data_IF_630655246838
#
_entry.id   IF_630655246838
#
_cell.length_a   1.000
_cell.length_b   1.000
_cell.length_c   1.000
_cell.angle_alpha   90.00
_cell.angle_beta   90.00
_cell.angle_gamma   90.00
#
_symmetry.space_group_name_H-M   'P 1'
#
loop_
_entity.id
_entity.type
_entity.pdbx_description
1 polymer ?
#
# COMPACT_ATOMS: atom_id res chain seq x y z
N UNK A 1 -29.13 18.82 15.82
CA UNK A 1 -29.94 17.74 16.72
C UNK A 1 -30.96 18.28 17.77
N UNK A 2 -31.76 17.65 18.10
CA UNK A 2 -32.32 18.01 19.92
C UNK A 2 -32.14 16.70 20.24
N UNK A 3 -32.44 16.77 21.32
CA UNK A 3 -32.05 15.49 22.58
C UNK A 3 -33.39 14.44 22.26
N UNK A 4 -34.29 14.96 22.13
CA UNK A 4 -35.76 13.96 21.35
C UNK A 4 -34.95 13.54 20.41
N UNK A 5 -34.85 13.70 19.46
CA UNK A 5 -34.19 13.01 18.00
C UNK A 5 -33.32 12.09 18.69
N UNK A 6 -32.47 12.03 19.40
CA UNK A 6 -30.93 11.31 19.50
C UNK A 6 -31.61 10.22 20.46
N UNK A 7 -32.77 10.06 21.29
CA UNK A 7 -32.91 9.39 22.09
C UNK A 7 -34.64 8.23 21.07
N UNK A 8 -34.66 9.14 20.70
CA UNK A 8 -35.66 8.30 19.16
C UNK A 8 -34.74 7.09 18.21
N UNK A 9 -33.44 8.02 17.88
CA UNK A 9 -32.44 7.02 17.46
C UNK A 9 -31.66 5.78 17.91
N UNK A 10 -31.82 6.22 19.40
CA UNK A 10 -31.00 4.91 20.28
C UNK A 10 -32.10 4.14 20.24
N UNK A 11 -33.21 4.67 20.68
CA UNK A 11 -34.21 3.35 20.87
C UNK A 11 -35.06 2.73 19.50
N UNK A 12 -34.60 3.19 19.04
CA UNK A 12 -34.47 2.57 17.39
C UNK A 12 -33.35 1.54 16.83
N UNK A 13 -31.81 2.19 17.86
CA UNK A 13 -30.91 1.48 17.80
C UNK A 13 -31.10 -0.39 18.81
N UNK A 14 -31.95 -0.19 19.45
CA UNK A 14 -31.81 -1.05 20.38
C UNK A 14 -32.27 -2.80 20.19
N UNK A 15 -33.24 -2.69 18.77
CA UNK A 15 -33.55 -3.76 18.06
C UNK A 15 -32.54 -4.19 17.23
N UNK A 16 -31.72 -3.44 16.78
CA UNK A 16 -31.03 -3.59 15.95
C UNK A 16 -29.87 -4.25 15.53
N UNK A 17 -29.03 -4.72 15.64
CA UNK A 17 -27.60 -5.17 15.52
C UNK A 17 -26.79 -4.35 14.22
N UNK A 18 -26.71 -3.20 14.71
CA UNK A 18 -26.05 -1.97 14.18
C UNK A 18 -24.53 -1.75 14.85
N UNK A 19 -23.32 -1.95 14.28
CA UNK A 19 -22.15 -2.05 15.44
C UNK A 19 -21.50 -0.84 14.92
N UNK A 20 -22.25 0.06 13.83
CA UNK A 20 -21.75 1.39 13.83
C UNK A 20 -22.61 1.95 12.86
N UNK A 21 -22.97 3.68 13.26
CA UNK A 21 -23.98 4.28 12.84
C UNK A 21 -23.08 5.93 13.27
N UNK A 22 -22.78 6.53 11.98
CA UNK A 22 -22.69 7.77 11.76
C UNK A 22 -24.07 8.54 10.87
N UNK A 23 -24.17 9.78 11.63
CA UNK A 23 -25.56 10.54 11.65
C UNK A 23 -24.91 12.40 11.31
N UNK A 24 -24.94 12.56 10.02
CA UNK A 24 -24.35 14.29 10.20
C UNK A 24 -25.61 14.79 9.39
N UNK A 25 -26.33 15.94 10.33
CA UNK A 25 -27.34 17.04 10.06
C UNK A 25 -26.41 18.76 10.32
N UNK A 26 -25.67 18.71 9.39
CA UNK A 26 -25.72 20.62 9.20
C UNK A 26 -24.37 20.54 9.77
N UNK A 27 -24.67 20.90 11.23
CA UNK A 27 -23.37 20.99 11.96
C UNK A 27 -23.18 20.34 13.38
N UNK A 28 -23.80 19.18 13.38
CA UNK A 28 -24.26 17.98 14.14
C UNK A 28 -23.92 16.45 13.86
N UNK A 29 -22.79 16.19 14.14
CA UNK A 29 -22.24 14.59 13.97
C UNK A 29 -22.91 14.16 15.24
N UNK A 30 -23.60 13.24 14.98
CA UNK A 30 -23.74 11.81 15.95
C UNK A 30 -22.92 10.69 15.61
N UNK A 31 -22.17 9.84 16.04
CA UNK A 31 -21.38 8.66 15.69
C UNK A 31 -22.00 7.49 17.14
N UNK A 32 -22.55 6.75 17.01
CA UNK A 32 -22.72 5.58 17.71
C UNK A 32 -22.16 4.09 17.38
N UNK A 33 -21.23 3.73 17.97
CA UNK A 33 -20.90 2.81 18.13
C UNK A 33 -21.05 1.53 19.09
N UNK A 34 -21.64 0.40 18.97
CA UNK A 34 -22.23 -0.69 19.30
C UNK A 34 -20.75 -1.83 19.84
N UNK A 35 -20.80 -2.20 20.87
CA UNK A 35 -20.12 -3.38 21.22
C UNK A 35 -18.89 -2.80 21.37
N UNK A 36 -17.60 -3.68 22.18
CA UNK A 36 -16.53 -3.13 22.83
C UNK A 36 -15.75 -2.24 21.68
N UNK A 37 -15.51 -0.80 21.80
CA UNK A 37 -14.25 -0.74 21.08
C UNK A 37 -13.66 -1.16 21.84
N UNK A 38 -12.69 -2.30 21.14
CA UNK A 38 -11.46 -3.32 21.03
C UNK A 38 -10.74 -1.77 21.24
N UNK A 39 -9.97 -2.12 22.22
CA UNK A 39 -8.97 -1.30 22.58
C UNK A 39 -7.92 -1.45 21.67
N UNK A 40 -7.68 -0.29 20.80
CA UNK A 40 -6.54 -0.72 20.14
C UNK A 40 -5.63 -1.34 20.73
N UNK A 41 -5.20 -2.47 20.35
CA UNK A 41 -4.39 -2.94 21.34
C UNK A 41 -2.90 -2.53 21.02
N UNK A 42 -2.17 -2.69 21.43
CA UNK A 42 -0.57 -1.94 21.41
C UNK A 42 -0.23 -2.87 20.60
N UNK A 43 -0.40 -2.87 19.11
CA UNK A 43 0.78 -3.08 18.35
C UNK A 43 2.44 -3.15 18.67
N UNK A 44 2.65 -4.52 18.85
CA UNK A 44 4.13 -4.66 18.88
C UNK A 44 4.81 -3.86 18.03
N UNK A 45 5.54 -2.75 18.82
CA UNK A 45 6.49 -1.64 18.16
C UNK A 45 7.39 -2.71 17.30
N UNK A 46 7.38 -2.32 16.02
CA UNK A 46 8.14 -2.92 15.22
C UNK A 46 10.00 -2.81 15.46
N UNK A 47 10.51 -3.00 16.43
CA UNK A 47 12.21 -3.34 16.04
C UNK A 47 12.61 -3.07 15.06
N UNK A 48 13.74 -1.60 14.92
CA UNK A 48 14.24 -1.38 13.84
C UNK A 48 15.31 -2.46 13.65
N UNK A 49 14.96 -3.00 11.95
CA UNK A 49 15.97 -3.61 11.71
C UNK A 49 17.36 -3.57 11.76
N UNK A 50 18.88 -4.24 12.31
CA UNK A 50 19.87 -4.10 11.92
C UNK A 50 20.55 -4.01 10.48
N UNK A 51 20.76 -2.55 10.19
CA UNK A 51 21.55 -2.63 9.02
C UNK A 51 21.91 -3.33 8.32
N UNK A 52 22.24 -4.12 7.26
CA UNK A 52 23.21 -4.89 7.16
C UNK A 52 24.66 -4.66 6.40
N UNK A 53 25.51 -5.42 6.69
CA UNK A 53 26.76 -4.88 6.43
C UNK A 53 27.15 -4.60 5.04
N UNK A 54 28.21 -3.42 4.84
CA UNK A 54 28.56 -2.84 3.40
C UNK A 54 29.21 -3.94 2.65
N UNK A 55 28.64 -4.33 1.65
CA UNK A 55 29.80 -5.18 0.55
C UNK A 55 31.13 -4.22 0.25
N UNK A 56 31.85 -5.40 0.37
CA UNK A 56 33.34 -4.98 -0.06
C UNK A 56 33.44 -4.49 -1.07
N UNK A 57 34.58 -3.86 -1.91
CA UNK A 57 34.73 -3.02 -2.50
C UNK A 57 35.13 -3.94 -3.88
N UNK A 58 34.28 -3.11 -5.32
CA UNK A 58 34.52 -4.26 -6.08
C UNK A 58 35.86 -4.42 -6.53
N UNK A 59 36.22 -5.61 -7.39
CA UNK A 59 37.38 -5.75 -8.43
C UNK A 59 37.69 -4.73 -9.78
N UNK A 60 38.69 -4.00 -9.63
CA UNK A 60 39.02 -3.23 -10.88
C UNK A 60 38.33 -3.99 -12.39
N UNK A 61 37.89 -3.45 -13.18
CA UNK A 61 37.19 -4.18 -14.73
C UNK A 61 38.58 -4.17 -15.23
N UNK A 62 38.39 -5.23 -16.36
CA UNK A 62 39.31 -5.52 -17.23
C UNK A 62 39.01 -4.65 -18.62
N UNK A 63 39.52 -4.02 -19.04
CA UNK A 63 40.10 -3.39 -20.23
C UNK A 63 38.91 -4.31 -21.30
N UNK A 64 38.45 -3.14 -22.12
CA UNK A 64 37.09 -3.74 -22.74
C UNK A 64 38.01 -4.02 -24.32
N UNK A 65 37.49 -5.12 -24.71
CA UNK A 65 37.75 -5.60 -26.00
C UNK A 65 37.50 -4.32 -27.43
N UNK A 66 38.39 -4.59 -28.57
CA UNK A 66 38.31 -3.84 -29.51
C UNK A 66 37.23 -4.07 -30.10
N UNK A 67 36.15 -3.54 -30.50
CA UNK A 67 34.77 -4.05 -31.56
C UNK A 67 35.78 -4.38 -33.12
N UNK A 68 35.28 -5.66 -33.87
CA UNK A 68 35.91 -5.61 -35.13
C UNK A 68 34.94 -5.00 -35.76
N UNK A 69 35.43 -4.60 -37.14
CA UNK A 69 34.66 -3.78 -38.05
C UNK A 69 33.36 -4.08 -38.49
N UNK A 70 32.46 -2.79 -38.72
CA UNK A 70 31.18 -3.58 -38.62
C UNK A 70 30.78 -4.46 -40.30
N UNK A 71 31.20 -5.32 -40.30
CA UNK A 71 30.38 -6.09 -41.76
C UNK A 71 29.29 -4.86 -42.58
N UNK A 72 29.49 -4.21 -43.50
CA UNK A 72 28.08 -3.75 -44.59
C UNK A 72 26.83 -4.23 -44.55
N UNK A 73 26.37 -5.10 -43.58
CA UNK A 73 25.30 -5.57 -43.18
C UNK A 73 23.66 -5.30 -43.04
N UNK A 74 22.82 -5.17 -43.14
CA UNK A 74 22.25 -4.42 -42.43
C UNK A 74 21.59 -5.40 -41.29
N UNK A 75 22.07 -4.86 -39.74
CA UNK A 75 21.71 -5.29 -38.49
C UNK A 75 20.15 -4.85 -38.07
N UNK A 76 19.55 -5.99 -38.30
CA UNK A 76 18.13 -5.65 -37.54
C UNK A 76 17.80 -6.42 -36.34
N UNK A 77 17.40 -6.02 -35.89
CA UNK A 77 17.48 -6.35 -33.92
C UNK A 77 16.18 -6.53 -33.81
N UNK A 78 15.96 -7.76 -32.95
CA UNK A 78 15.02 -7.95 -32.93
C UNK A 78 14.14 -7.40 -31.34
N UNK A 79 12.90 -7.22 -31.17
CA UNK A 79 12.52 -6.18 -29.73
C UNK A 79 12.26 -7.11 -28.71
N UNK A 80 12.27 -8.75 -29.16
CA UNK A 80 11.92 -9.25 -27.88
C UNK A 80 12.90 -10.55 -28.38
N UNK A 81 13.38 -11.14 -27.17
CA UNK A 81 14.35 -11.97 -27.26
C UNK A 81 13.90 -13.70 -27.51
N UNK A 82 14.26 -14.01 -29.11
CA UNK A 82 13.77 -14.84 -29.92
C UNK A 82 12.34 -15.02 -30.50
N UNK A 83 12.39 -13.63 -31.14
CA UNK A 83 11.38 -13.40 -32.25
C UNK A 83 12.01 -12.96 -33.83
N UNK A 84 12.01 -13.86 -34.96
CA UNK A 84 12.65 -13.97 -35.96
C UNK A 84 11.69 -13.62 -36.89
N UNK A 85 12.35 -12.33 -38.14
CA UNK A 85 11.23 -11.56 -38.93
C UNK A 85 12.36 -12.14 -40.69
N UNK A 86 11.38 -12.65 -41.59
CA UNK A 86 12.07 -13.10 -42.72
C UNK A 86 11.62 -11.86 -43.48
#
# INVERSE_FOLDING_TARGET
MNVKEIREILELLKGTDVSELEVSRGENVLKVRRGAVLEPRPLPASRPASEPPQPPPAPAAPPKPETPPKAAAKEVVSPIVGTFYR
#
